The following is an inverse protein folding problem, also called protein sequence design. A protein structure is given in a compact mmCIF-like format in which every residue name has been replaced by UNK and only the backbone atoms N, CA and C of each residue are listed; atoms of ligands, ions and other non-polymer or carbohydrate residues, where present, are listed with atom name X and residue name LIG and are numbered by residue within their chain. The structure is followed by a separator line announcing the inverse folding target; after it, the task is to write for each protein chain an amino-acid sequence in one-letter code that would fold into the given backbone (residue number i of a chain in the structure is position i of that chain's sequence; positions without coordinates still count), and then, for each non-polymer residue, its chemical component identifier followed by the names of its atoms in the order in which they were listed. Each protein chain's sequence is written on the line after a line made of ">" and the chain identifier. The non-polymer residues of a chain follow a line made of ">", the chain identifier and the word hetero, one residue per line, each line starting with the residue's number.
data_IF_214259205661
#
_entry.id   IF_214259205661
#
_cell.length_a   1.000
_cell.length_b   1.000
_cell.length_c   1.000
_cell.angle_alpha   90.00
_cell.angle_beta   90.00
_cell.angle_gamma   90.00
#
_symmetry.space_group_name_H-M   'P 1'
#
loop_
_entity.id
_entity.type
_entity.pdbx_description
1 polymer ?
#
# COMPACT_ATOMS: atom_id res chain seq x y z
N UNK A 1 -26.73 -9.18 -6.43
CA UNK A 1 -25.73 -9.10 -4.96
C UNK A 1 -24.62 -10.04 -4.64
N UNK A 2 -25.20 -11.37 -5.20
CA UNK A 2 -23.70 -12.23 -5.53
C UNK A 2 -22.57 -11.99 -6.03
N UNK A 3 -22.78 -11.61 -7.52
CA UNK A 3 -21.57 -10.83 -8.18
C UNK A 3 -20.71 -10.49 -7.42
N UNK A 4 -21.35 -9.32 -7.03
CA UNK A 4 -20.87 -8.52 -6.35
C UNK A 4 -19.42 -8.89 -4.94
N UNK A 5 -20.00 -9.45 -4.31
CA UNK A 5 -19.68 -10.65 -3.23
C UNK A 5 -18.28 -11.19 -3.86
N UNK A 6 -18.40 -11.68 -4.61
CA UNK A 6 -17.62 -12.71 -5.45
C UNK A 6 -16.41 -12.34 -6.42
N UNK A 7 -16.81 -10.82 -6.91
CA UNK A 7 -15.78 -10.10 -7.73
C UNK A 7 -14.97 -9.60 -6.75
N UNK A 8 -15.66 -8.87 -5.49
CA UNK A 8 -14.82 -8.37 -4.13
C UNK A 8 -14.07 -9.38 -3.25
N UNK A 9 -14.36 -10.70 -3.07
CA UNK A 9 -13.32 -11.82 -2.57
C UNK A 9 -12.37 -11.88 -3.72
N UNK A 10 -12.12 -12.09 -4.69
CA UNK A 10 -11.49 -12.22 -5.39
C UNK A 10 -10.37 -11.29 -5.84
N UNK A 11 -10.84 -10.25 -6.24
CA UNK A 11 -10.04 -9.04 -6.04
C UNK A 11 -9.04 -8.93 -4.74
N UNK A 12 -9.82 -9.12 -3.64
CA UNK A 12 -8.96 -9.46 -2.25
C UNK A 12 -7.51 -10.69 -2.54
N UNK A 13 -8.46 -11.47 -3.02
CA UNK A 13 -7.15 -12.76 -2.66
C UNK A 13 -6.22 -12.76 -3.94
N UNK A 14 -6.27 -11.76 -5.19
CA UNK A 14 -5.37 -11.70 -6.12
C UNK A 14 -4.56 -10.54 -5.22
N UNK A 15 -5.13 -9.40 -4.69
CA UNK A 15 -4.13 -8.36 -4.26
C UNK A 15 -3.40 -9.02 -2.59
N UNK A 16 -3.76 -10.16 -2.43
CA UNK A 16 -2.67 -10.34 -0.96
C UNK A 16 -1.91 -11.85 -1.89
N UNK A 17 -2.27 -12.18 -2.66
CA UNK A 17 -1.20 -13.22 -3.31
C UNK A 17 0.15 -12.35 -4.39
N UNK A 18 -0.77 -11.20 -4.69
CA UNK A 18 0.53 -9.99 -5.01
C UNK A 18 1.47 -9.91 -4.49
N UNK A 19 0.68 -9.41 -2.98
CA UNK A 19 1.83 -9.12 -1.60
C UNK A 19 2.63 -9.94 -1.37
N UNK A 20 1.97 -11.47 -1.21
CA UNK A 20 2.77 -12.42 -0.85
C UNK A 20 4.26 -12.75 -1.56
N UNK A 21 3.71 -12.26 -2.73
CA UNK A 21 4.48 -12.63 -4.27
C UNK A 21 5.72 -11.43 -3.82
N UNK A 22 5.16 -10.39 -3.78
CA UNK A 22 6.45 -8.94 -3.57
C UNK A 22 7.00 -9.45 -2.38
N UNK A 23 6.87 -9.89 -1.20
CA UNK A 23 8.03 -10.05 -0.18
C UNK A 23 8.79 -11.22 -0.58
N UNK A 24 7.83 -12.56 -1.59
CA UNK A 24 8.86 -13.15 -1.47
C UNK A 24 10.49 -13.00 -2.33
N UNK A 25 9.81 -12.01 -3.33
CA UNK A 25 10.94 -11.28 -4.12
C UNK A 25 11.94 -10.59 -3.50
N UNK A 26 11.07 -9.64 -2.76
CA UNK A 26 12.33 -9.06 -2.07
C UNK A 26 12.86 -9.75 -1.26
N UNK A 27 12.31 -10.47 -0.26
CA UNK A 27 13.19 -11.72 0.30
C UNK A 27 13.98 -12.28 -0.42
N UNK A 28 14.62 -12.26 -1.41
CA UNK A 28 15.45 -13.32 -2.20
C UNK A 28 17.00 -12.27 -1.56
N UNK A 29 18.04 -13.09 -0.86
CA UNK A 29 19.60 -13.23 -0.32
C UNK A 29 20.22 -11.75 -1.93
N UNK A 30 19.64 -11.73 -2.63
CA UNK A 30 20.78 -10.84 -4.17
C UNK A 30 20.11 -9.81 -4.23
N UNK A 31 18.57 -9.36 -3.89
CA UNK A 31 17.38 -8.45 -3.79
C UNK A 31 18.09 -7.59 -2.60
N UNK A 32 17.48 -8.10 -1.49
CA UNK A 32 18.33 -7.98 -0.16
C UNK A 32 20.01 -7.39 -0.23
N UNK A 33 20.78 -7.75 -1.05
CA UNK A 33 22.15 -7.13 -1.00
C UNK A 33 22.42 -5.60 -1.78
N UNK A 34 21.45 -5.66 -2.68
CA UNK A 34 21.25 -3.99 -3.27
C UNK A 34 20.79 -3.66 -2.94
N UNK A 35 20.05 -3.69 -1.70
CA UNK A 35 19.33 -2.87 -0.74
C UNK A 35 20.08 -2.29 0.36
N UNK A 36 20.53 -3.49 0.39
CA UNK A 36 21.74 -3.17 1.97
C UNK A 36 22.68 -2.36 1.66
N UNK A 37 23.78 -2.26 0.25
CA UNK A 37 24.85 -1.59 -0.31
C UNK A 37 24.28 -0.23 -0.07
N UNK A 38 23.43 0.41 -0.68
CA UNK A 38 22.90 1.45 -0.42
C UNK A 38 22.04 1.94 0.44
N UNK A 39 21.50 1.36 1.57
CA UNK A 39 20.83 1.76 2.75
C UNK A 39 22.25 1.31 3.78
N UNK A 40 22.95 0.74 4.22
CA UNK A 40 23.99 0.44 5.38
C UNK A 40 24.89 0.83 4.43
N UNK A 41 25.75 1.62 5.70
CA UNK A 41 27.20 1.95 5.18
C UNK A 41 28.59 1.17 5.08
N UNK A 42 28.10 0.38 6.20
CA UNK A 42 29.40 -0.48 6.10
C UNK A 42 29.71 -1.69 4.65
N UNK A 43 28.22 -1.60 3.80
CA UNK A 43 28.26 -2.22 2.83
C UNK A 43 28.46 -1.88 1.98
N UNK A 44 28.96 -0.40 1.44
CA UNK A 44 28.57 0.62 0.54
C UNK A 44 29.54 0.47 -0.85
N UNK A 45 30.43 -0.20 -0.53
CA UNK A 45 31.85 -0.70 -1.35
C UNK A 45 31.74 -2.42 -1.73
N UNK A 46 30.77 -2.53 -1.41
CA UNK A 46 30.73 -3.98 -1.90
C UNK A 46 29.48 -4.73 -2.82
N UNK A 47 30.38 -6.03 -3.12
CA UNK A 47 29.40 -6.62 -4.27
C UNK A 47 28.09 -6.94 -3.72
N UNK A 48 27.24 -7.64 -4.56
CA UNK A 48 26.02 -7.93 -4.11
C UNK A 48 26.26 -9.43 -3.94
N UNK A 49 27.07 -10.09 -4.43
CA UNK A 49 26.99 -11.55 -4.20
C UNK A 49 27.91 -11.62 -2.97
N UNK A 50 28.64 -10.84 -2.56
CA UNK A 50 29.27 -10.76 -1.31
C UNK A 50 28.39 -10.65 -0.25
N UNK A 51 27.68 -9.36 -0.33
CA UNK A 51 26.88 -9.20 0.70
C UNK A 51 25.33 -10.02 0.79
N UNK A 52 25.38 -10.45 -0.74
CA UNK A 52 23.92 -11.83 -0.45
C UNK A 52 24.46 -12.78 0.89
N UNK A 53 26.29 -13.16 0.26
CA UNK A 53 26.42 -14.26 1.39
C UNK A 53 26.72 -14.00 2.56
N UNK A 54 26.68 -12.68 2.83
CA UNK A 54 26.46 -12.46 4.32
C UNK A 54 25.36 -12.48 5.47
N UNK A 55 24.21 -12.94 4.45
CA UNK A 55 23.00 -12.62 4.74
C UNK A 55 22.75 -14.34 5.75
N UNK A 56 22.62 -14.45 6.98
CA UNK A 56 22.13 -15.67 7.48
C UNK A 56 21.16 -16.07 7.37
N UNK A 57 20.95 -17.78 7.07
CA UNK A 57 19.84 -18.42 6.31
C UNK A 57 18.95 -18.48 5.55
N UNK A 58 18.13 -18.87 5.39
CA UNK A 58 17.25 -18.08 4.76
C UNK A 58 16.25 -16.70 5.04
N UNK A 59 16.15 -15.68 4.80
CA UNK A 59 14.72 -14.82 5.03
C UNK A 59 13.73 -15.34 5.49
N UNK A 60 13.19 -14.64 7.00
CA UNK A 60 11.87 -14.93 6.88
C UNK A 60 10.97 -13.81 6.95
N UNK A 61 10.29 -14.73 5.67
CA UNK A 61 9.01 -14.20 5.00
C UNK A 61 7.91 -14.26 5.19
N UNK A 62 6.91 -13.22 5.01
CA UNK A 62 5.40 -13.09 5.84
C UNK A 62 5.36 -12.78 7.49
N UNK A 63 4.15 -12.55 7.55
CA UNK A 63 4.03 -12.05 9.17
C UNK A 63 4.64 -12.53 10.33
N UNK A 64 5.89 -12.22 10.53
CA UNK A 64 6.14 -12.59 11.35
C UNK A 64 6.43 -11.97 12.81
N UNK A 65 5.80 -12.32 13.52
CA UNK A 65 5.17 -11.72 15.08
C UNK A 65 6.47 -11.54 15.97
N UNK A 66 6.90 -10.50 16.10
CA UNK A 66 7.79 -10.34 16.79
C UNK A 66 7.27 -9.75 18.61
N UNK A 67 7.70 -10.51 19.90
CA UNK A 67 7.27 -9.93 21.05
C UNK A 67 8.06 -9.52 21.85
N UNK A 68 8.13 -8.59 23.38
CA UNK A 68 8.65 -7.86 23.97
C UNK A 68 8.96 -9.31 25.12
N UNK A 69 10.53 -9.64 25.16
CA UNK A 69 10.42 -10.08 26.41
C UNK A 69 10.66 -11.75 25.80
N UNK A 70 11.28 -12.36 27.00
CA UNK A 70 11.48 -13.88 27.29
C UNK A 70 10.41 -15.15 27.12
N UNK A 71 9.72 -15.05 25.92
CA UNK A 71 9.45 -16.30 25.20
C UNK A 71 10.00 -16.81 24.23
N UNK A 72 10.86 -16.20 23.34
CA UNK A 72 11.75 -15.93 21.93
C UNK A 72 12.86 -16.88 22.72
N UNK A 73 13.12 -17.73 22.96
CA UNK A 73 14.55 -18.37 22.97
C UNK A 73 14.66 -19.07 21.74
N UNK A 74 15.63 -18.49 21.15
CA UNK A 74 16.40 -19.17 20.16
C UNK A 74 16.50 -20.85 20.29
N UNK A 75 16.09 -21.25 19.80
CA UNK A 75 16.43 -22.77 19.05
C UNK A 75 17.51 -22.62 17.52
N UNK A 76 19.09 -23.31 18.54
CA UNK A 76 19.90 -23.29 17.09
C UNK A 76 19.57 -24.75 16.47
N UNK A 77 19.36 -25.13 15.31
CA UNK A 77 19.46 -26.27 14.37
C UNK A 77 20.74 -27.03 15.06
N UNK A 78 20.59 -27.81 15.61
CA UNK A 78 21.66 -28.92 16.21
C UNK A 78 22.63 -29.42 15.00
N UNK A 79 22.00 -29.04 13.61
CA UNK A 79 22.66 -30.08 12.64
C UNK A 79 23.59 -28.77 11.81
N UNK A 80 22.88 -27.76 11.74
CA UNK A 80 23.26 -26.90 10.44
C UNK A 80 23.88 -25.70 11.59
N UNK A 81 23.63 -25.36 13.01
CA UNK A 81 24.66 -24.49 13.28
C UNK A 81 23.42 -22.72 13.35
N UNK A 82 22.51 -23.20 12.77
CA UNK A 82 21.47 -21.89 12.48
C UNK A 82 20.71 -21.66 12.91
N UNK A 83 19.96 -20.22 13.43
CA UNK A 83 18.83 -19.92 14.22
C UNK A 83 17.32 -20.44 13.45
N UNK A 84 16.59 -21.24 14.16
CA UNK A 84 15.62 -21.30 14.29
C UNK A 84 14.85 -20.21 14.90
N UNK A 85 14.19 -19.38 14.34
CA UNK A 85 13.83 -17.90 14.47
C UNK A 85 12.30 -18.49 15.31
N UNK A 86 12.01 -18.40 16.01
CA UNK A 86 10.80 -19.10 17.33
C UNK A 86 9.83 -19.26 16.26
N UNK A 87 9.01 -20.71 16.39
CA UNK A 87 7.87 -21.22 15.46
C UNK A 87 6.29 -20.84 16.66
N UNK A 88 6.91 -20.56 18.05
CA UNK A 88 5.91 -20.25 18.87
C UNK A 88 5.97 -18.64 19.70
N UNK A 89 5.32 -18.11 18.53
CA UNK A 89 5.56 -15.93 19.51
C UNK A 89 3.76 -15.94 19.61
N UNK A 90 3.09 -16.76 20.51
CA UNK A 90 2.21 -16.40 21.41
C UNK A 90 2.44 -16.27 22.89
N UNK A 91 2.97 -14.94 23.18
CA UNK A 91 2.73 -13.77 24.07
C UNK A 91 1.93 -12.81 23.80
N UNK A 92 0.60 -12.73 24.02
CA UNK A 92 0.04 -11.56 24.17
C UNK A 92 0.68 -11.04 25.46
N UNK A 93 1.16 -9.75 25.34
CA UNK A 93 0.87 -8.92 26.88
C UNK A 93 -0.44 -8.30 26.84
N UNK A 94 -1.33 -8.23 27.73
CA UNK A 94 -2.57 -8.56 27.37
C UNK A 94 -3.39 -6.92 27.11
N UNK A 95 -2.20 -6.16 26.49
CA UNK A 95 -2.83 -4.84 25.78
C UNK A 95 -1.71 -3.85 24.92
N UNK A 96 -0.75 -5.26 24.64
CA UNK A 96 0.11 -4.68 23.39
C UNK A 96 -0.39 -5.39 22.28
N UNK A 97 -0.75 -4.97 21.14
CA UNK A 97 -1.15 -5.76 19.60
C UNK A 97 -0.20 -6.92 18.83
N UNK A 98 -0.12 -7.77 18.61
CA UNK A 98 0.87 -8.24 18.14
C UNK A 98 1.45 -7.39 17.22
N UNK A 99 3.05 -7.16 16.76
CA UNK A 99 3.55 -6.54 15.95
C UNK A 99 4.14 -7.80 14.35
N UNK A 100 3.50 -7.50 13.40
CA UNK A 100 3.95 -8.37 12.02
C UNK A 100 4.81 -7.76 11.36
N UNK A 101 6.16 -8.22 11.20
CA UNK A 101 6.94 -7.82 9.96
C UNK A 101 6.59 -8.51 8.42
N UNK A 102 7.37 -8.02 7.58
CA UNK A 102 6.96 -8.25 6.19
C UNK A 102 7.80 -9.37 6.25
N UNK A 103 9.47 -8.88 6.12
CA UNK A 103 10.69 -9.46 6.43
C UNK A 103 11.62 -9.39 7.11
N UNK A 104 12.00 -10.25 7.55
CA UNK A 104 13.05 -10.46 8.75
C UNK A 104 14.29 -11.62 8.17
N UNK A 105 15.67 -10.98 8.49
CA UNK A 105 16.95 -11.88 8.56
C UNK A 105 17.88 -10.86 9.22
N UNK A 106 19.08 -11.42 9.14
CA UNK A 106 19.94 -11.47 9.93
C UNK A 106 21.69 -11.16 8.84
N UNK A 107 22.16 -10.26 9.11
CA UNK A 107 23.15 -9.92 8.19
C UNK A 107 24.30 -10.17 9.04
N UNK A 108 25.36 -10.63 8.83
CA UNK A 108 26.74 -10.71 9.39
C UNK A 108 27.58 -9.48 9.12
N UNK A 109 28.49 -8.63 9.94
CA UNK A 109 29.37 -7.83 9.76
C UNK A 109 30.47 -8.17 9.61
N UNK A 110 31.33 -6.93 8.71
CA UNK A 110 32.17 -7.46 7.80
C UNK A 110 33.31 -8.36 8.42
N UNK A 111 33.79 -7.57 10.14
CA UNK A 111 34.47 -7.99 10.91
C UNK A 111 34.08 -9.73 11.78
N UNK A 112 32.52 -10.12 11.06
CA UNK A 112 32.54 -11.19 11.72
C UNK A 112 31.45 -11.16 12.80
N UNK A 113 31.91 -10.12 13.86
CA UNK A 113 31.61 -10.30 15.34
C UNK A 113 30.37 -9.93 15.70
N UNK A 114 29.56 -8.90 15.13
CA UNK A 114 28.26 -7.96 14.88
C UNK A 114 27.43 -9.06 13.86
N UNK A 115 26.09 -8.64 14.38
CA UNK A 115 24.96 -9.04 13.84
C UNK A 115 24.03 -8.32 13.19
N UNK A 116 23.71 -7.97 12.33
CA UNK A 116 22.18 -6.29 12.27
C UNK A 116 21.11 -7.49 12.19
N UNK A 117 20.08 -6.89 12.92
CA UNK A 117 18.67 -7.29 12.70
C UNK A 117 18.04 -6.35 11.41
N UNK A 118 17.62 -6.70 10.52
CA UNK A 118 16.79 -6.35 9.53
C UNK A 118 15.48 -6.07 8.88
N UNK A 119 14.45 -5.56 9.13
CA UNK A 119 12.85 -5.72 8.85
C UNK A 119 12.84 -4.89 7.60
N UNK A 120 12.16 -5.29 6.44
CA UNK A 120 11.60 -4.59 5.64
C UNK A 120 10.21 -4.77 5.12
N UNK A 121 9.81 -3.41 5.17
CA UNK A 121 8.07 -3.66 4.93
C UNK A 121 8.13 -2.98 4.04
N UNK A 122 7.03 -3.38 2.76
CA UNK A 122 6.80 -2.28 1.65
C UNK A 122 5.38 -1.95 1.84
N UNK A 123 4.96 -0.34 1.62
CA UNK A 123 3.75 0.04 1.81
C UNK A 123 3.66 0.69 0.50
N UNK A 124 2.26 0.27 0.48
CA UNK A 124 1.43 0.59 -1.28
C UNK A 124 1.78 1.83 -1.27
N UNK A 125 0.38 2.33 -0.16
CA UNK A 125 0.03 3.96 0.14
C UNK A 125 0.19 3.85 1.51
N UNK A 126 0.48 5.57 1.52
CA UNK A 126 0.30 6.34 2.91
C UNK A 126 -0.86 5.94 3.59
N UNK A 127 -0.58 5.62 4.79
CA UNK A 127 -1.79 5.45 5.58
C UNK A 127 -2.36 6.68 5.99
N UNK A 128 -4.01 6.64 5.99
CA UNK A 128 -4.47 7.86 6.40
C UNK A 128 -5.09 8.13 7.45
N UNK A 129 -4.47 7.16 8.27
CA UNK A 129 -5.05 7.12 10.17
C UNK A 129 -3.67 7.48 11.28
N UNK A 130 -2.33 7.44 10.79
CA UNK A 130 -1.45 7.31 11.40
C UNK A 130 0.14 7.83 10.24
N UNK A 131 1.01 8.62 10.94
CA UNK A 131 1.83 8.92 10.06
C UNK A 131 2.89 7.61 10.12
N UNK A 132 3.38 6.84 8.67
CA UNK A 132 4.38 6.32 8.69
C UNK A 132 5.63 6.08 9.55
N UNK A 133 6.09 7.03 9.77
CA UNK A 133 7.54 7.24 10.70
C UNK A 133 6.89 7.17 11.81
N UNK A 134 6.53 7.51 12.40
CA UNK A 134 5.54 7.15 13.74
C UNK A 134 5.56 5.63 14.31
N UNK A 135 5.31 4.68 12.80
CA UNK A 135 5.37 3.20 13.20
C UNK A 135 6.25 2.91 13.16
N UNK A 136 7.07 3.18 12.13
CA UNK A 136 8.60 2.78 11.86
C UNK A 136 9.40 3.07 13.26
N UNK A 137 8.92 3.92 13.80
CA UNK A 137 10.42 4.23 14.92
C UNK A 137 9.40 3.02 15.90
N UNK A 138 8.15 3.45 16.27
CA UNK A 138 7.51 2.05 17.38
C UNK A 138 8.30 0.76 16.78
N UNK A 139 8.05 0.17 15.59
CA UNK A 139 8.81 -1.44 15.26
C UNK A 139 9.83 -1.39 15.58
N UNK A 140 10.81 -0.20 15.01
CA UNK A 140 12.21 0.09 15.63
C UNK A 140 12.93 -0.39 17.72
N UNK A 141 12.35 0.42 17.53
CA UNK A 141 12.03 0.21 19.42
C UNK A 141 11.82 -1.12 19.72
N UNK A 142 10.76 -1.69 19.12
CA UNK A 142 10.24 -3.11 19.45
C UNK A 142 11.50 -4.02 19.42
N UNK A 143 11.84 -4.00 17.98
CA UNK A 143 12.98 -5.11 17.66
C UNK A 143 14.13 -5.11 18.44
N UNK A 144 14.43 -3.90 19.04
CA UNK A 144 15.62 -3.45 19.78
C UNK A 144 15.01 -4.13 20.99
N UNK A 145 13.91 -3.94 21.58
CA UNK A 145 13.64 -4.23 23.18
C UNK A 145 13.33 -5.98 22.74
N UNK A 146 12.77 -6.74 21.64
CA UNK A 146 12.84 -7.95 21.39
C UNK A 146 13.94 -8.74 21.59
N UNK A 147 15.37 -8.02 21.37
CA UNK A 147 16.88 -9.15 21.78
C UNK A 147 16.83 -9.28 23.16
N UNK A 148 15.98 -8.76 24.12
CA UNK A 148 16.78 -9.48 25.96
C UNK A 148 16.09 -10.82 25.74
N UNK A 149 16.68 -11.94 26.43
CA UNK A 149 16.88 -13.45 26.46
C UNK A 149 16.62 -13.91 24.77
N UNK A 150 17.19 -13.25 23.67
CA UNK A 150 17.46 -13.64 22.71
C UNK A 150 18.97 -13.34 22.24
N UNK A 151 18.80 -12.07 21.90
CA UNK A 151 20.46 -11.83 22.14
C UNK A 151 21.69 -11.40 22.82
N UNK A 152 20.74 -11.25 23.91
CA UNK A 152 21.77 -11.16 25.30
C UNK A 152 20.73 -11.43 26.11
N UNK A 153 21.09 -12.31 27.17
CA UNK A 153 20.48 -12.13 29.10
C UNK A 153 21.01 -11.08 30.07
N UNK A 154 20.07 -11.01 31.37
CA UNK A 154 20.56 -10.49 32.47
C UNK A 154 20.10 -8.94 32.00
N UNK A 155 21.64 -8.49 32.18
CA UNK A 155 22.05 -7.40 31.90
C UNK A 155 22.78 -6.64 31.29
N UNK A 156 23.20 -8.12 29.96
CA UNK A 156 24.30 -7.71 29.38
C UNK A 156 24.09 -6.62 28.26
N UNK A 157 23.56 -5.36 28.39
CA UNK A 157 22.97 -4.74 27.26
C UNK A 157 24.11 -4.02 26.59
N UNK A 158 25.57 -4.58 26.66
CA UNK A 158 26.53 -4.37 25.33
C UNK A 158 26.60 -5.43 24.02
N UNK A 159 26.02 -6.12 24.61
CA UNK A 159 25.37 -7.34 23.47
C UNK A 159 24.02 -7.32 22.77
N UNK A 160 23.77 -5.87 22.87
CA UNK A 160 22.17 -5.35 21.69
C UNK A 160 23.10 -5.12 20.49
N UNK A 161 22.74 -5.68 19.77
CA UNK A 161 22.38 -5.54 18.32
C UNK A 161 21.91 -4.27 17.20
N UNK A 162 22.47 -3.89 16.51
CA UNK A 162 22.03 -3.04 15.49
C UNK A 162 21.00 -3.49 14.34
N UNK A 163 19.50 -2.58 14.47
CA UNK A 163 18.62 -2.45 13.86
C UNK A 163 18.17 -1.83 13.12
N UNK A 164 18.04 -2.70 11.90
CA UNK A 164 17.57 -1.35 10.47
C UNK A 164 16.08 -1.46 10.43
N UNK A 165 15.03 -0.68 10.57
CA UNK A 165 13.75 -0.88 9.76
C UNK A 165 13.28 -0.16 8.66
N UNK A 166 14.06 -0.53 7.48
CA UNK A 166 13.78 -0.48 5.93
C UNK A 166 12.45 -0.82 5.43
N UNK A 167 11.84 0.67 5.21
CA UNK A 167 10.98 0.72 4.89
C UNK A 167 10.44 1.39 3.44
N UNK A 168 10.01 0.65 2.18
CA UNK A 168 9.75 0.69 1.01
C UNK A 168 8.51 1.28 0.95
N UNK A 169 8.23 2.58 0.34
CA UNK A 169 6.93 3.21 0.54
C UNK A 169 6.49 4.14 -1.05
N UNK A 170 5.54 3.04 -1.55
CA UNK A 170 5.08 3.11 -2.99
C UNK A 170 4.63 4.39 -3.49
N UNK A 171 3.98 4.55 -4.66
CA UNK A 171 2.89 5.77 -4.92
C UNK A 171 3.56 7.24 -4.00
N UNK A 172 4.74 7.56 -4.02
CA UNK A 172 5.49 8.62 -3.50
C UNK A 172 5.25 9.65 -4.49
N UNK A 173 5.50 11.51 -4.05
CA UNK A 173 5.26 12.23 -5.07
C UNK A 173 6.71 12.18 -5.84
N UNK A 174 7.80 11.51 -5.38
CA UNK A 174 9.18 11.72 -5.61
C UNK A 174 9.57 11.08 -5.38
N UNK A 175 11.13 9.92 -6.02
CA UNK A 175 11.51 9.30 -5.37
C UNK A 175 12.78 9.99 -4.16
N UNK A 176 12.92 9.19 -2.97
CA UNK A 176 13.80 9.71 -1.83
C UNK A 176 13.67 8.58 -1.11
N UNK A 177 15.52 9.06 -0.18
CA UNK A 177 15.97 7.47 0.37
C UNK A 177 16.03 8.85 1.42
N UNK A 178 15.80 8.19 2.75
CA UNK A 178 15.92 8.65 3.86
C UNK A 178 16.71 8.30 5.24
N UNK A 179 18.08 8.31 5.46
CA UNK A 179 17.98 7.41 6.60
C UNK A 179 18.31 8.45 8.65
N UNK A 180 17.05 7.99 9.42
CA UNK A 180 17.05 8.38 10.50
C UNK A 180 17.48 7.66 11.62
N UNK A 181 18.41 8.18 12.50
CA UNK A 181 19.15 7.28 13.90
C UNK A 181 19.20 8.42 15.22
N UNK A 182 20.23 7.73 16.19
CA UNK A 182 20.40 8.83 17.13
C UNK A 182 21.69 9.51 16.90
N UNK A 183 21.69 10.80 17.25
CA UNK A 183 22.54 11.65 17.45
C UNK A 183 22.84 12.14 18.87
N UNK A 184 23.83 12.18 19.84
CA UNK A 184 24.09 13.37 20.87
C UNK A 184 24.34 14.66 20.70
N UNK A 185 23.28 14.99 21.49
CA UNK A 185 23.73 16.48 21.76
C UNK A 185 24.37 17.42 23.11
N UNK A 186 25.42 18.21 23.04
CA UNK A 186 26.19 18.25 24.17
C UNK A 186 25.43 19.35 24.69
N UNK A 187 24.49 19.18 25.29
CA UNK A 187 23.71 20.92 25.93
C UNK A 187 24.50 21.79 27.06
N UNK A 188 25.37 20.70 27.55
CA UNK A 188 26.21 21.24 28.92
C UNK A 188 27.43 20.40 29.53
N UNK A 189 28.62 21.00 29.04
CA UNK A 189 30.05 20.03 29.13
C UNK A 189 30.37 19.27 28.05
N UNK A 190 31.15 18.38 28.16
CA UNK A 190 31.46 17.10 26.90
C UNK A 190 31.42 16.10 27.97
N UNK A 191 30.80 15.01 27.58
CA UNK A 191 31.38 13.67 28.04
C UNK A 191 31.32 12.43 27.40
N UNK A 192 32.35 11.59 27.21
CA UNK A 192 32.41 10.28 26.69
C UNK A 192 31.54 9.53 27.40
N UNK A 193 30.07 9.65 26.87
CA UNK A 193 29.51 8.45 26.83
C UNK A 193 29.86 7.37 26.45
N UNK A 194 30.22 5.69 27.46
CA UNK A 194 30.50 4.90 26.59
C UNK A 194 28.81 4.00 25.77
N UNK A 195 28.80 3.14 24.82
CA UNK A 195 27.65 2.89 23.87
C UNK A 195 27.78 2.89 22.41
N UNK A 196 26.44 2.33 21.92
CA UNK A 196 26.63 2.33 20.19
C UNK A 196 25.34 3.05 20.36
N UNK A 197 25.40 4.68 19.73
CA UNK A 197 24.43 5.51 19.24
C UNK A 197 23.50 4.89 17.99
N UNK A 198 24.28 3.78 17.53
CA UNK A 198 23.57 3.46 15.85
C UNK A 198 23.15 2.20 16.00
N UNK A 199 22.36 1.74 17.29
CA UNK A 199 21.70 0.76 17.47
C UNK A 199 19.96 0.60 17.03
N UNK A 200 19.59 2.19 16.51
CA UNK A 200 17.85 1.85 16.11
C UNK A 200 18.34 2.69 14.79
N UNK A 201 18.38 2.02 13.58
CA UNK A 201 18.47 2.65 12.44
C UNK A 201 16.84 2.78 11.69
N UNK A 202 16.41 3.55 11.09
CA UNK A 202 15.41 3.68 10.00
C UNK A 202 15.45 3.93 9.09
N UNK A 203 15.37 3.23 7.95
CA UNK A 203 16.12 4.00 6.37
C UNK A 203 14.14 3.93 5.51
N UNK A 204 13.99 5.26 5.18
CA UNK A 204 12.59 5.39 4.31
C UNK A 204 12.87 5.42 2.89
N UNK A 205 12.35 4.40 2.32
CA UNK A 205 12.81 4.49 0.96
C UNK A 205 11.17 4.89 -0.13
N UNK A 206 11.12 5.94 -0.54
CA UNK A 206 9.80 6.91 -1.46
C UNK A 206 10.25 6.25 -2.49
N UNK A 207 9.38 5.56 -2.90
CA UNK A 207 9.47 5.25 -5.00
C UNK A 207 8.23 6.04 -5.28
N UNK A 208 8.71 6.43 -6.56
CA UNK A 208 7.45 7.84 -7.31
C UNK A 208 6.80 6.32 -8.31
N UNK A 209 5.65 7.06 -9.28
CA UNK A 209 5.00 6.41 -9.71
C UNK A 209 5.63 5.40 -10.88
N UNK A 210 7.04 6.61 -11.42
CA UNK A 210 7.51 6.67 -12.29
C UNK A 210 8.75 6.02 -12.09
N UNK A 211 9.53 4.79 -13.04
CA UNK A 211 10.28 4.70 -12.71
C UNK A 211 11.69 5.52 -13.67
N UNK A 212 12.77 5.81 -12.19
CA UNK A 212 13.29 6.99 -12.74
C UNK A 212 14.05 6.88 -13.71
N UNK A 213 15.37 7.68 -14.00
CA UNK A 213 16.32 6.82 -15.00
C UNK A 213 17.37 6.53 -14.42
N UNK A 214 18.15 5.95 -15.63
CA UNK A 214 19.48 5.18 -14.74
C UNK A 214 20.43 5.78 -15.05
N UNK A 215 20.51 6.59 -13.15
CA UNK A 215 21.64 7.18 -12.87
C UNK A 215 22.01 6.79 -11.39
N UNK A 216 23.50 6.42 -11.51
CA UNK A 216 23.42 6.32 -9.68
C UNK A 216 23.08 6.43 -8.58
N UNK A 217 22.59 7.85 -8.53
CA UNK A 217 21.51 8.58 -7.04
C UNK A 217 20.49 7.59 -7.15
N UNK A 218 19.93 7.12 -8.46
CA UNK A 218 18.95 6.47 -8.51
C UNK A 218 18.49 4.85 -8.69
N UNK A 219 19.61 4.14 -8.94
CA UNK A 219 20.03 2.79 -8.68
C UNK A 219 19.01 2.03 -8.21
N UNK A 220 19.05 2.09 -6.40
CA UNK A 220 18.19 1.86 -6.28
C UNK A 220 16.34 1.57 -6.66
N UNK A 221 16.63 3.28 -6.39
CA UNK A 221 14.82 3.41 -6.71
C UNK A 221 14.25 2.67 -7.98
N UNK A 222 15.27 2.76 -9.32
CA UNK A 222 15.28 2.02 -10.50
C UNK A 222 14.86 0.41 -10.29
N UNK A 223 15.69 -0.11 -9.71
CA UNK A 223 15.53 -1.50 -9.06
C UNK A 223 14.42 -2.03 -8.58
N UNK A 224 13.92 -1.41 -7.53
CA UNK A 224 12.57 -1.48 -6.60
C UNK A 224 11.44 -0.84 -7.16
N UNK A 225 11.68 -0.23 -8.11
CA UNK A 225 10.37 0.75 -9.19
C UNK A 225 10.12 -0.37 -10.18
N UNK A 226 10.95 -0.97 -10.51
CA UNK A 226 10.87 -2.64 -11.33
C UNK A 226 10.58 -3.26 -11.11
N UNK A 227 10.99 -3.90 -10.22
CA UNK A 227 10.14 -5.23 -9.42
C UNK A 227 9.36 -5.17 -8.67
N UNK A 228 8.86 -3.70 -8.40
CA UNK A 228 7.30 -3.79 -7.62
C UNK A 228 6.28 -2.44 -8.99
N UNK A 229 6.97 -2.54 -10.17
CA UNK A 229 6.28 -1.50 -10.98
C UNK A 229 4.35 -3.13 -11.13
N UNK A 230 3.70 -2.40 -11.59
CA UNK A 230 2.41 -2.96 -12.01
C UNK A 230 2.24 -2.95 -13.63
N UNK A 231 3.22 -1.90 -14.35
CA UNK A 231 3.03 -1.70 -15.78
C UNK A 231 3.67 -2.49 -16.69
N UNK A 232 4.99 -2.75 -16.26
CA UNK A 232 5.65 -3.96 -16.85
C UNK A 232 5.72 -4.97 -17.03
N UNK A 233 6.10 -5.67 -17.86
CA UNK A 233 5.66 -6.89 -18.55
C UNK A 233 7.23 -7.62 -17.57
N UNK A 234 6.72 -9.24 -17.61
CA UNK A 234 7.76 -10.32 -17.09
C UNK A 234 9.05 -9.64 -17.28
N UNK A 235 9.08 -10.15 -18.98
CA UNK A 235 10.38 -10.02 -19.99
C UNK A 235 11.25 -8.62 -19.80
N UNK A 236 10.04 -7.40 -19.71
CA UNK A 236 10.90 -6.21 -19.61
C UNK A 236 11.55 -6.31 -17.95
N UNK A 237 10.83 -6.42 -16.90
CA UNK A 237 11.55 -6.97 -15.29
C UNK A 237 12.92 -7.51 -15.61
N UNK A 238 12.68 -8.82 -16.29
CA UNK A 238 13.80 -10.21 -16.08
C UNK A 238 15.12 -9.23 -16.52
N UNK A 239 14.89 -8.66 -18.04
CA UNK A 239 15.58 -8.03 -18.78
C UNK A 239 16.40 -6.55 -18.15
N UNK A 240 16.04 -6.38 -17.41
CA UNK A 240 16.55 -5.12 -16.71
C UNK A 240 16.98 -5.56 -15.46
N UNK A 241 16.94 -6.72 -14.86
CA UNK A 241 17.45 -7.09 -13.62
C UNK A 241 18.52 -7.69 -13.81
N UNK A 242 18.48 -8.61 -14.98
CA UNK A 242 19.66 -9.30 -15.74
C UNK A 242 21.08 -8.04 -16.00
N UNK A 243 20.37 -6.79 -16.89
CA UNK A 243 21.47 -6.52 -17.14
C UNK A 243 21.78 -5.20 -16.83
N UNK A 244 20.98 -4.60 -16.23
CA UNK A 244 21.60 -3.41 -15.34
C UNK A 244 22.37 -3.87 -13.88
N UNK A 245 21.99 -5.03 -13.21
CA UNK A 245 22.61 -5.10 -11.78
C UNK A 245 22.75 -6.64 -11.83
N UNK A 246 23.04 -7.73 -12.81
CA UNK A 246 23.29 -8.65 -12.85
C UNK A 246 23.42 -9.92 -12.10
N UNK A 247 22.02 -9.84 -11.59
CA UNK A 247 20.72 -10.72 -10.90
C UNK A 247 20.63 -11.84 -11.27
N UNK A 248 20.82 -12.85 -11.27
CA UNK A 248 21.17 -14.35 -12.15
C UNK A 248 19.52 -14.85 -11.88
N UNK A 249 18.18 -14.20 -12.49
CA UNK A 249 17.12 -14.52 -13.11
C UNK A 249 16.43 -15.45 -12.68
N UNK A 250 17.67 -16.47 -13.80
CA UNK A 250 17.58 -18.23 -13.91
C UNK A 250 17.40 -19.05 -12.75
N UNK A 251 17.72 -18.08 -11.37
CA UNK A 251 18.27 -19.06 -10.13
C UNK A 251 16.97 -18.93 -9.15
N UNK A 252 17.15 -19.39 -8.12
CA UNK A 252 16.22 -19.33 -6.87
C UNK A 252 14.53 -18.91 -6.95
N UNK A 253 13.98 -19.21 -8.35
CA UNK A 253 12.75 -19.09 -8.61
C UNK A 253 12.00 -17.20 -8.87
N UNK A 254 13.07 -16.50 -9.05
CA UNK A 254 13.22 -15.36 -8.91
C UNK A 254 12.06 -14.94 -10.29
N UNK A 255 12.19 -15.65 -10.96
CA UNK A 255 11.72 -15.95 -13.04
C UNK A 255 10.27 -15.99 -12.33
N UNK A 256 9.95 -17.03 -12.02
CA UNK A 256 8.94 -17.58 -11.15
C UNK A 256 7.76 -16.58 -10.71
N UNK A 257 8.55 -15.85 -9.64
CA UNK A 257 7.75 -14.91 -8.75
C UNK A 257 7.54 -13.72 -9.88
N UNK A 258 8.37 -13.35 -10.35
CA UNK A 258 8.47 -11.99 -11.60
C UNK A 258 6.77 -12.38 -11.95
N UNK A 259 7.39 -13.37 -12.56
CA UNK A 259 5.69 -13.84 -13.47
C UNK A 259 4.16 -13.79 -12.95
N UNK A 260 4.40 -14.06 -11.64
CA UNK A 260 3.11 -14.59 -10.51
C UNK A 260 2.82 -13.14 -10.59
N UNK A 261 3.95 -12.27 -9.47
CA UNK A 261 3.24 -10.32 -10.06
C UNK A 261 2.80 -10.25 -11.11
N UNK A 262 3.24 -10.21 -12.19
CA UNK A 262 2.73 -10.09 -13.08
C UNK A 262 1.37 -10.22 -13.76
N UNK A 263 1.34 -11.45 -13.79
CA UNK A 263 -0.06 -11.92 -14.23
C UNK A 263 -1.28 -11.10 -12.93
N UNK A 264 -1.09 -11.37 -11.76
CA UNK A 264 -1.48 -10.62 -10.36
C UNK A 264 -2.23 -9.07 -11.08
N UNK A 265 -0.91 -8.34 -11.43
CA UNK A 265 -1.03 -7.14 -11.80
C UNK A 265 -2.25 -6.77 -12.37
N UNK A 266 -2.12 -7.66 -14.17
CA UNK A 266 -3.32 -7.90 -14.83
C UNK A 266 -4.18 -7.93 -14.36
N UNK A 267 -4.74 -8.84 -13.27
CA UNK A 267 -6.04 -9.15 -13.53
C UNK A 267 -6.48 -8.28 -12.30
N UNK A 268 -5.53 -7.61 -11.57
CA UNK A 268 -6.14 -6.69 -10.52
C UNK A 268 -6.37 -5.46 -11.71
N UNK A 269 -5.55 -4.90 -12.72
CA UNK A 269 -6.29 -4.15 -13.39
C UNK A 269 -7.74 -3.96 -14.12
N UNK A 270 -7.85 -5.06 -14.62
CA UNK A 270 -9.11 -5.57 -15.51
C UNK A 270 -10.26 -5.69 -14.96
N UNK A 271 -10.25 -6.23 -13.17
CA UNK A 271 -11.09 -6.33 -12.44
C UNK A 271 -11.29 -4.48 -11.62
N UNK A 272 -10.70 -4.01 -11.43
CA UNK A 272 -10.29 -2.37 -11.27
C UNK A 272 -10.96 -1.89 -12.53
N UNK A 273 -10.83 -2.12 -13.94
CA UNK A 273 -11.43 -1.45 -14.82
C UNK A 273 -13.20 -1.90 -15.41
N UNK A 274 -13.41 -3.11 -14.85
CA UNK A 274 -14.59 -3.72 -14.43
C UNK A 274 -15.63 -2.82 -13.90
N UNK A 275 -15.14 -2.86 -12.44
CA UNK A 275 -15.87 -2.60 -11.16
C UNK A 275 -16.02 -0.97 -11.59
N UNK A 276 -15.13 0.06 -12.10
CA UNK A 276 -15.57 1.17 -12.64
C UNK A 276 -16.35 1.71 -13.90
N UNK A 277 -16.25 0.44 -14.67
CA UNK A 277 -17.15 0.59 -15.23
C UNK A 277 -18.86 0.39 -14.83
N UNK A 278 -18.97 -0.35 -14.34
CA UNK A 278 -20.49 -0.97 -13.72
C UNK A 278 -20.95 0.29 -12.47
N UNK A 279 -20.35 0.76 -12.14
CA UNK A 279 -19.93 2.16 -10.78
C UNK A 279 -20.52 3.49 -11.59
N UNK A 280 -20.18 3.20 -13.12
CA UNK A 280 -20.20 4.36 -14.13
C UNK A 280 -21.45 4.57 -14.64
N UNK A 281 -21.62 3.00 -14.92
CA UNK A 281 -23.25 2.66 -15.03
C UNK A 281 -23.84 3.08 -14.31
N UNK A 282 -23.97 2.34 -13.24
CA UNK A 282 -24.56 2.51 -11.82
C UNK A 282 -25.25 4.33 -11.54
N UNK A 283 -24.22 4.89 -11.36
CA UNK A 283 -24.73 6.18 -11.15
C UNK A 283 -24.84 7.21 -12.23
N UNK A 284 -24.62 6.76 -13.47
CA UNK A 284 -25.42 7.65 -14.59
C UNK A 284 -26.76 6.99 -15.08
N UNK A 285 -27.03 5.82 -14.69
CA UNK A 285 -28.52 5.21 -14.40
C UNK A 285 -29.47 6.35 -13.33
N UNK A 286 -28.73 6.39 -12.29
CA UNK A 286 -29.38 6.93 -11.27
C UNK A 286 -29.40 8.42 -11.41
N UNK A 287 -28.38 9.07 -11.34
CA UNK A 287 -28.78 10.30 -12.33
C UNK A 287 -29.79 10.74 -13.36
N UNK A 288 -29.88 10.03 -14.83
CA UNK A 288 -30.63 9.88 -15.50
C UNK A 288 -32.07 9.59 -15.05
N UNK A 289 -32.39 8.79 -14.27
CA UNK A 289 -33.68 8.54 -13.34
C UNK A 289 -33.93 9.89 -12.76
N UNK A 290 -33.40 10.81 -11.90
CA UNK A 290 -33.30 11.59 -11.19
C UNK A 290 -33.92 12.83 -12.01
N UNK A 291 -32.79 13.12 -13.25
CA UNK A 291 -33.12 14.18 -13.94
C UNK A 291 -34.51 13.73 -15.13
N UNK A 292 -34.80 12.58 -15.44
CA UNK A 292 -35.96 12.04 -16.37
C UNK A 292 -37.63 12.38 -15.03
N UNK A 293 -37.67 12.26 -13.67
CA UNK A 293 -38.25 12.08 -12.86
C UNK A 293 -38.43 13.61 -12.37
N UNK A 294 -37.71 14.67 -12.36
CA UNK A 294 -37.62 16.25 -12.58
C UNK A 294 -38.60 16.35 -13.29
N UNK A 295 -38.30 15.88 -14.86
CA UNK A 295 -38.52 16.36 -15.81
C UNK A 295 -39.95 16.23 -16.25
N UNK A 296 -40.57 15.09 -15.94
CA UNK A 296 -41.62 14.44 -15.94
C UNK A 296 -42.57 15.05 -15.22
N UNK A 297 -42.42 15.07 -14.24
CA UNK A 297 -43.14 16.02 -12.93
C UNK A 297 -43.52 17.26 -13.46
N UNK A 298 -42.56 18.27 -13.60
CA UNK A 298 -43.01 19.88 -14.51
C UNK A 298 -43.64 19.45 -15.55
N UNK A 299 -43.71 18.76 -16.56
CA UNK A 299 -44.09 18.94 -17.66
C UNK A 299 -45.51 18.32 -17.55
N UNK A 300 -45.34 16.93 -16.54
CA UNK A 300 -46.95 16.42 -16.28
C UNK A 300 -47.72 17.21 -15.56
N UNK A 301 -47.39 18.57 -15.04
CA UNK A 301 -47.76 19.76 -13.70
C UNK A 301 -48.69 20.29 -14.98
N UNK A 302 -47.44 20.67 -16.09
CA UNK A 302 -47.91 21.77 -17.09
C UNK A 302 -49.07 21.66 -18.08
N UNK A 303 -49.34 20.25 -18.36
CA UNK A 303 -50.04 19.58 -19.24
C UNK A 303 -51.15 19.67 -18.26
N UNK A 304 -51.36 19.31 -16.84
CA UNK A 304 -52.32 19.23 -16.31
C UNK A 304 -53.11 20.24 -15.73
N UNK A 305 -52.31 21.18 -15.84
CA UNK A 305 -52.96 22.79 -15.63
C UNK A 305 -53.56 23.41 -16.87
N UNK A 306 -52.86 22.93 -17.52
CA UNK A 306 -53.59 23.27 -19.59
C UNK A 306 -55.07 22.46 -19.66
N UNK A 307 -54.84 21.25 -19.19
CA UNK A 307 -56.22 20.44 -19.36
C UNK A 307 -57.23 21.48 -18.46
N UNK A 308 -57.18 21.69 -17.49
CA UNK A 308 -57.83 21.58 -16.19
C UNK A 308 -58.09 22.97 -16.65
N UNK A 309 -57.58 23.82 -17.47
CA UNK A 309 -58.04 25.41 -17.89
C UNK A 309 -58.63 25.17 -18.52
N UNK A 310 -58.54 24.44 -19.99
CA UNK A 310 -59.30 23.87 -21.22
C UNK A 310 -60.90 23.84 -20.43
N UNK A 311 -60.75 22.35 -19.44
CA UNK A 311 -62.22 22.14 -19.19
C UNK A 311 -62.91 23.01 -18.30
N UNK A 312 -62.69 24.02 -17.54
CA UNK A 312 -63.05 25.09 -16.86
C UNK A 312 -64.04 26.16 -17.62
N UNK A 313 -63.01 26.54 -18.89
CA UNK A 313 -63.30 27.44 -19.91
C UNK A 313 -64.59 26.58 -21.02
N UNK A 314 -64.45 25.50 -21.40
CA UNK A 314 -65.72 24.38 -21.84
C UNK A 314 -66.62 24.42 -20.80
N UNK A 315 -66.91 24.25 -19.95
CA UNK A 315 -68.14 24.08 -18.23
C UNK A 315 -68.40 25.71 -18.11
N UNK A 316 -67.47 26.76 -18.38
CA UNK A 316 -68.02 28.27 -17.98
C UNK A 316 -69.43 28.52 -19.26
N UNK A 317 -68.67 28.08 -20.83
CA UNK A 317 -69.22 28.52 -21.90
C UNK A 317 -70.47 27.82 -21.72
N UNK A 318 -70.46 26.51 -21.66
CA UNK A 318 -71.88 25.70 -21.59
C UNK A 318 -72.67 26.33 -20.71
N UNK A 319 -72.33 26.63 -19.74
CA UNK A 319 -73.17 27.66 -18.05
C UNK A 319 -73.60 29.02 -18.78
N UNK A 320 -73.49 29.36 -19.99
CA UNK A 320 -73.73 30.80 -20.67
C UNK A 320 -73.02 31.69 -19.69
N UNK A 321 -71.78 31.86 -19.27
CA UNK A 321 -71.07 32.76 -18.79
C UNK A 321 -70.83 33.52 -20.17
N UNK A 322 -70.43 34.85 -20.33
CA UNK A 322 -69.82 35.82 -21.61
C UNK A 322 -68.29 35.45 -21.70
N UNK A 323 -67.82 35.83 -22.89
CA UNK A 323 -66.40 35.97 -23.04
C UNK A 323 -65.41 36.41 -21.81
N UNK A 324 -65.81 38.06 -21.81
CA UNK A 324 -65.66 38.55 -20.99
C UNK A 324 -65.28 38.22 -19.66
N UNK A 325 -66.35 37.30 -19.28
CA UNK A 325 -66.58 36.75 -18.03
C UNK A 325 -65.69 35.71 -17.65
N UNK A 326 -65.54 34.78 -18.76
CA UNK A 326 -64.47 34.00 -18.55
C UNK A 326 -63.04 34.35 -18.51
N UNK A 327 -62.66 35.38 -19.43
CA UNK A 327 -61.63 35.78 -19.54
C UNK A 327 -61.26 36.44 -18.22
N UNK A 328 -61.97 36.65 -17.61
CA UNK A 328 -61.34 37.15 -15.96
C UNK A 328 -61.31 36.42 -14.85
N UNK A 329 -61.69 34.90 -15.02
CA UNK A 329 -61.68 33.98 -14.08
C UNK A 329 -60.09 33.56 -14.46
N UNK A 330 -60.01 33.54 -15.93
CA UNK A 330 -58.99 32.82 -16.56
C UNK A 330 -57.18 32.80 -17.04
N UNK A 331 -57.34 34.84 -16.54
CA UNK A 331 -56.46 35.27 -17.22
C UNK A 331 -56.05 35.45 -18.39
N UNK A 332 -56.88 34.82 -19.67
CA UNK A 332 -56.83 34.42 -21.28
C UNK A 332 -57.07 35.29 -21.94
N UNK A 333 -56.96 35.49 -22.62
CA UNK A 333 -56.90 36.75 -23.86
C UNK A 333 -58.67 35.96 -24.60
N UNK A 334 -59.21 37.04 -25.35
CA UNK A 334 -60.26 36.39 -26.16
C UNK A 334 -60.08 35.38 -27.32
N UNK A 335 -58.93 35.71 -27.58
CA UNK A 335 -59.07 34.85 -29.15
C UNK A 335 -58.11 33.42 -28.76
N UNK A 336 -57.64 33.13 -27.34
CA UNK A 336 -57.34 31.96 -26.77
C UNK A 336 -58.54 31.30 -26.24
N UNK A 337 -59.49 31.98 -25.59
CA UNK A 337 -60.73 31.34 -25.59
C UNK A 337 -61.94 31.03 -26.56
N UNK A 338 -61.46 31.61 -27.63
CA UNK A 338 -62.42 31.22 -29.17
C UNK A 338 -62.03 30.22 -29.47
N UNK A 339 -60.49 29.67 -29.64
CA UNK A 339 -59.86 29.11 -30.18
C UNK A 339 -59.86 27.73 -29.24
N UNK A 340 -60.22 27.70 -28.34
CA UNK A 340 -61.30 26.48 -27.21
C UNK A 340 -62.62 26.11 -27.58
N UNK A 341 -63.15 27.20 -27.83
CA UNK A 341 -64.76 26.75 -27.56
C UNK A 341 -65.32 26.63 -29.19
N UNK A 342 -65.05 27.38 -30.20
CA UNK A 342 -65.12 26.53 -31.59
C UNK A 342 -64.27 25.50 -31.77
#
# INVERSE_FOLDING_TARGET
>A
MDNEIVYSSKATDQKAQYDASAKRLLGQKIILAHILIRVVEEFKDMDADTVASLIEGEPYISQVPVEPGLTNKDMLDARTGERIVGLNTESSEIDEGKIYFDIIFYVRMRDGLAKMIINLEAQKNEPTKYFILNRAIFYTARLVSSQKEREFTGSDYNEIKQVYSIWICMNMKENSLSHIHMVKDDLLGEQDWKGNLDIPNIVMIGLAKEIPPKEERYELHRLLGTLLSQTMTAEQKLKLMKQEYDIPVDRHGIRDEVKIMCNLSEGVEEMGYAKGEAAGKAAGRAEGEKIGEARGKVIGRSEGRSEERVDIILKMHKKGYTLEQIMDVTDMSESEIKAIID
#
